data_IF_756084566732
#
_entry.id   IF_756084566732
#
_cell.length_a   1.000
_cell.length_b   1.000
_cell.length_c   1.000
_cell.angle_alpha   90.00
_cell.angle_beta   90.00
_cell.angle_gamma   90.00
#
_symmetry.space_group_name_H-M   'P 1'
#
loop_
_entity.id
_entity.type
_entity.pdbx_description
1 polymer ?
#
# COMPACT_ATOMS: atom_id res chain seq x y z
N UNK A 1 2.44 -15.25 -7.55
CA UNK A 1 3.17 -14.48 -9.07
C UNK A 1 2.20 -13.28 -9.59
N UNK A 2 1.59 -12.80 -9.63
CA UNK A 2 0.88 -12.08 -9.97
C UNK A 2 1.37 -10.62 -9.24
N UNK A 3 1.51 -10.57 -8.37
CA UNK A 3 2.01 -9.09 -7.58
C UNK A 3 3.68 -9.19 -7.30
N UNK A 4 4.35 -10.46 -8.06
CA UNK A 4 5.86 -10.42 -7.96
C UNK A 4 5.97 -10.03 -9.45
N UNK A 5 5.68 -9.70 -10.53
CA UNK A 5 5.91 -9.00 -11.41
C UNK A 5 4.82 -7.96 -12.27
N UNK A 6 5.49 -7.50 -12.91
CA UNK A 6 4.63 -6.08 -13.44
C UNK A 6 5.26 -6.17 -15.35
N UNK A 7 4.01 -6.74 -16.05
CA UNK A 7 4.11 -6.29 -17.36
C UNK A 7 4.03 -5.26 -18.13
N UNK A 8 4.89 -5.09 -18.85
CA UNK A 8 5.79 -3.83 -19.72
C UNK A 8 5.26 -3.66 -21.37
N UNK A 9 4.01 -3.82 -21.59
CA UNK A 9 3.95 -3.82 -23.57
C UNK A 9 4.75 -2.50 -24.23
N UNK A 10 5.26 -3.23 -25.42
CA UNK A 10 5.99 -1.57 -26.14
C UNK A 10 7.22 -1.64 -26.16
N UNK A 11 8.08 -2.42 -25.22
CA UNK A 11 10.04 -2.30 -24.79
C UNK A 11 9.83 -3.73 -25.41
N UNK A 12 11.46 -3.79 -25.91
CA UNK A 12 11.95 -5.40 -26.60
C UNK A 12 11.93 -6.20 -24.98
N UNK A 13 12.37 -7.86 -25.06
CA UNK A 13 12.30 -8.28 -23.85
C UNK A 13 13.30 -8.26 -23.30
N UNK A 14 14.35 -8.06 -24.18
CA UNK A 14 16.28 -7.55 -23.26
C UNK A 14 16.03 -5.86 -22.16
N UNK A 15 14.54 -5.11 -22.62
CA UNK A 15 14.12 -4.36 -21.28
C UNK A 15 13.96 -5.18 -19.75
N UNK A 16 13.54 -6.56 -20.20
CA UNK A 16 13.71 -7.02 -19.10
C UNK A 16 14.04 -6.81 -17.74
N UNK A 17 13.83 -6.71 -16.57
CA UNK A 17 14.69 -6.78 -15.27
C UNK A 17 13.98 -7.09 -14.21
N UNK A 18 15.18 -7.56 -12.84
CA UNK A 18 14.28 -7.75 -11.55
C UNK A 18 14.94 -6.71 -11.02
N UNK A 19 13.95 -5.76 -9.90
CA UNK A 19 14.18 -4.68 -9.02
C UNK A 19 13.85 -4.99 -7.57
N UNK A 20 14.80 -4.76 -6.45
CA UNK A 20 14.28 -5.61 -5.45
C UNK A 20 13.07 -4.77 -4.78
N UNK A 21 12.70 -5.06 -4.00
CA UNK A 21 11.62 -4.72 -3.44
C UNK A 21 10.20 -5.33 -4.32
N UNK A 22 8.65 -4.27 -4.13
CA UNK A 22 7.37 -4.57 -4.81
C UNK A 22 7.41 -3.76 -5.29
N UNK A 23 6.56 -3.61 -6.43
CA UNK A 23 6.29 -2.70 -7.20
C UNK A 23 4.50 -2.69 -7.52
N UNK A 24 3.75 -1.64 -7.12
CA UNK A 24 2.51 -1.21 -7.05
C UNK A 24 2.05 -1.04 -8.40
N UNK A 25 1.28 -1.24 -9.16
CA UNK A 25 0.66 -0.91 -10.48
C UNK A 25 -0.22 0.42 -10.49
N UNK A 26 -0.25 1.43 -9.19
CA UNK A 26 -0.92 2.33 -9.09
C UNK A 26 0.36 3.59 -8.76
N UNK A 27 -0.10 4.64 -8.66
CA UNK A 27 0.19 6.07 -8.43
C UNK A 27 0.22 6.25 -7.17
N UNK A 28 0.66 7.15 -6.40
CA UNK A 28 0.20 8.21 -4.92
C UNK A 28 -0.85 9.30 -5.18
N UNK A 29 -1.60 8.60 -4.31
CA UNK A 29 -2.60 9.54 -3.86
C UNK A 29 -2.09 10.85 -3.19
N UNK A 30 -0.80 10.76 -2.51
CA UNK A 30 -0.25 11.92 -2.01
C UNK A 30 1.56 11.48 -2.04
N UNK A 31 2.53 12.07 -3.06
CA UNK A 31 3.39 11.78 -2.48
C UNK A 31 4.44 12.62 -1.65
N UNK A 32 5.05 12.10 -0.29
CA UNK A 32 5.77 13.12 0.20
C UNK A 32 7.00 12.59 0.55
N UNK A 33 8.02 13.04 -0.38
CA UNK A 33 9.73 12.03 -0.11
C UNK A 33 10.02 12.62 1.35
N UNK A 34 10.46 11.83 1.97
CA UNK A 34 10.89 11.49 3.29
C UNK A 34 12.07 11.12 3.48
N UNK A 35 12.92 11.75 4.49
CA UNK A 35 14.39 11.27 4.53
C UNK A 35 14.66 10.76 5.93
N UNK A 36 15.33 9.69 5.99
CA UNK A 36 15.46 8.76 7.18
C UNK A 36 14.64 7.60 7.52
N UNK A 37 14.34 7.12 8.37
CA UNK A 37 13.67 5.64 8.57
C UNK A 37 12.25 5.85 8.49
N UNK A 38 12.17 5.40 7.20
CA UNK A 38 10.36 5.56 6.85
C UNK A 38 9.48 4.46 7.10
N UNK A 39 8.86 4.62 7.76
CA UNK A 39 7.76 3.18 8.47
C UNK A 39 6.05 3.80 7.97
N UNK A 40 5.71 2.41 7.11
CA UNK A 40 4.44 2.13 6.06
C UNK A 40 3.52 1.43 7.47
N UNK A 41 2.43 2.14 7.68
CA UNK A 41 1.01 1.20 8.02
C UNK A 41 0.15 1.03 7.19
N UNK A 42 -0.35 -0.32 7.25
CA UNK A 42 -1.47 -0.91 6.24
C UNK A 42 -2.81 -0.28 7.03
N UNK A 43 -3.51 -0.18 6.30
CA UNK A 43 -5.13 0.10 6.61
C UNK A 43 -5.85 -0.42 5.92
N UNK A 44 -6.64 -0.76 6.11
CA UNK A 44 -8.40 -1.71 5.62
C UNK A 44 -9.55 -1.03 5.24
N UNK A 45 -9.88 0.38 6.04
CA UNK A 45 -10.71 1.03 6.54
C UNK A 45 -10.34 2.33 5.83
N UNK A 46 -11.57 3.47 5.67
CA UNK A 46 -11.27 4.96 5.53
C UNK A 46 -11.01 5.39 7.10
N UNK A 47 -10.18 6.25 6.85
CA UNK A 47 -9.30 6.90 8.15
C UNK A 47 -9.71 8.41 8.63
N UNK A 48 -11.28 8.35 7.67
CA UNK A 48 -12.18 9.88 8.16
C UNK A 48 -13.23 8.55 8.76
N UNK A 49 -13.31 9.22 9.74
CA UNK A 49 -14.87 8.57 10.54
C UNK A 49 -16.48 9.26 9.90
N UNK A 50 -16.49 8.37 9.21
CA UNK A 50 -18.19 8.55 8.74
C UNK A 50 -19.34 9.10 10.38
N UNK A 51 -20.50 10.42 10.03
CA UNK A 51 -21.15 10.63 10.73
C UNK A 51 -21.85 9.79 11.52
N UNK A 52 -22.30 8.67 10.57
CA UNK A 52 -22.93 7.43 10.90
C UNK A 52 -22.28 6.51 10.42
N UNK A 53 -22.99 5.18 11.29
CA UNK A 53 -22.43 3.79 11.24
C UNK A 53 -23.31 3.39 9.86
N UNK A 54 -22.88 2.39 9.24
CA UNK A 54 -23.95 1.76 8.15
C UNK A 54 -24.97 1.10 8.36
N UNK A 55 -26.31 1.91 7.48
CA UNK A 55 -27.81 1.54 8.29
C UNK A 55 -28.24 2.88 9.20
N UNK A 56 -27.46 3.56 9.66
CA UNK A 56 -28.34 4.30 10.92
C UNK A 56 -28.02 5.70 10.15
N UNK A 57 -29.23 6.05 9.99
CA UNK A 57 -29.80 7.57 9.52
C UNK A 57 -29.32 8.75 10.70
N UNK A 58 -28.40 9.79 10.31
CA UNK A 58 -28.10 11.10 10.87
C UNK A 58 -29.32 11.89 10.99
N UNK A 59 -30.29 12.14 12.15
CA UNK A 59 -31.00 13.37 11.80
C UNK A 59 -30.47 14.64 12.46
N UNK A 60 -30.06 15.76 12.07
CA UNK A 60 -29.56 16.98 11.90
C UNK A 60 -30.90 17.79 12.38
N UNK A 61 -30.96 18.31 13.73
CA UNK A 61 -31.83 19.50 13.74
C UNK A 61 -31.80 20.64 13.90
N UNK A 62 -30.14 20.98 13.09
CA UNK A 62 -29.66 22.27 12.38
C UNK A 62 -28.96 22.19 11.36
N UNK A 63 -28.66 23.22 10.89
CA UNK A 63 -27.56 24.01 10.11
C UNK A 63 -26.36 23.41 10.78
N UNK A 64 -26.30 24.63 11.70
CA UNK A 64 -24.80 24.59 12.88
C UNK A 64 -24.85 23.36 13.49
N UNK A 65 -25.61 22.85 13.81
CA UNK A 65 -25.30 21.09 14.15
C UNK A 65 -24.85 20.21 12.94
N UNK A 66 -24.78 20.27 11.78
CA UNK A 66 -24.26 19.53 10.85
C UNK A 66 -22.87 20.27 10.79
N UNK A 67 -22.74 21.22 10.18
CA UNK A 67 -21.38 22.48 10.03
C UNK A 67 -20.36 21.67 11.72
N UNK A 68 -21.07 21.80 12.79
CA UNK A 68 -20.32 21.58 14.07
C UNK A 68 -19.79 20.06 13.65
N UNK A 69 -20.57 18.81 13.65
CA UNK A 69 -20.51 17.67 13.24
C UNK A 69 -19.37 17.65 12.28
N UNK A 70 -19.45 17.95 11.05
CA UNK A 70 -18.19 18.23 10.10
C UNK A 70 -16.84 18.72 10.83
N UNK A 71 -16.84 19.37 11.24
CA UNK A 71 -15.41 20.24 11.65
C UNK A 71 -15.13 19.30 13.00
N UNK A 72 -15.94 18.47 13.47
CA UNK A 72 -15.33 17.43 14.56
C UNK A 72 -14.76 16.62 13.84
N UNK A 73 -15.48 16.36 13.06
CA UNK A 73 -14.75 14.98 11.82
C UNK A 73 -13.09 15.75 11.53
N UNK A 74 -13.09 16.52 11.04
CA UNK A 74 -12.14 17.23 10.08
C UNK A 74 -10.87 17.39 10.84
N UNK A 75 -11.54 17.87 12.21
CA UNK A 75 -10.31 18.05 13.33
C UNK A 75 -9.71 16.76 13.70
N UNK A 76 -10.69 15.83 14.14
CA UNK A 76 -10.53 14.52 14.53
C UNK A 76 -9.83 13.39 13.15
N UNK A 77 -9.63 14.16 12.45
CA UNK A 77 -8.96 13.18 10.87
C UNK A 77 -7.53 13.79 10.90
N UNK A 78 -7.59 15.17 11.03
CA UNK A 78 -6.38 15.94 11.33
C UNK A 78 -4.96 15.52 12.42
N UNK A 79 -6.48 15.38 13.93
CA UNK A 79 -5.02 14.55 14.68
C UNK A 79 -4.90 13.16 14.74
N UNK A 80 -5.40 12.67 13.77
CA UNK A 80 -5.39 11.54 13.33
C UNK A 80 -3.80 11.06 12.81
N UNK A 81 -3.85 11.95 11.13
CA UNK A 81 -2.56 12.04 10.63
C UNK A 81 -1.11 12.59 11.74
N UNK A 82 -1.79 13.39 12.79
CA UNK A 82 -0.44 13.95 13.16
C UNK A 82 0.01 12.53 14.38
N UNK A 83 -1.01 12.29 14.98
CA UNK A 83 -0.83 10.77 15.51
C UNK A 83 0.53 9.66 15.04
N UNK A 84 -0.36 9.52 13.17
CA UNK A 84 0.53 9.05 12.15
C UNK A 84 1.92 8.87 12.57
N UNK A 85 1.80 10.54 12.45
CA UNK A 85 3.43 11.11 12.20
C UNK A 85 4.24 10.92 13.18
N UNK A 86 3.73 11.29 14.51
CA UNK A 86 3.98 11.37 15.71
C UNK A 86 4.86 9.95 15.96
N UNK A 87 4.67 8.48 15.17
CA UNK A 87 4.35 7.66 15.45
C UNK A 87 6.03 7.50 14.26
N UNK A 88 6.13 8.37 13.91
CA UNK A 88 7.55 8.19 12.51
C UNK A 88 6.49 7.36 11.39
N UNK A 89 5.68 7.25 11.20
CA UNK A 89 4.93 6.85 9.85
C UNK A 89 4.75 8.01 9.00
N UNK A 90 5.19 7.67 7.87
CA UNK A 90 5.53 8.15 6.75
C UNK A 90 5.00 7.83 5.62
N UNK A 91 4.30 6.81 5.56
CA UNK A 91 3.80 5.79 4.34
C UNK A 91 2.39 5.10 4.79
N UNK A 92 0.97 5.59 4.19
CA UNK A 92 0.11 4.68 4.17
C UNK A 92 0.10 4.07 3.22
N UNK A 93 -0.56 2.73 3.30
CA UNK A 93 -1.13 1.96 2.66
C UNK A 93 -2.30 1.21 2.45
N UNK A 94 -3.10 1.73 1.83
CA UNK A 94 -4.75 1.40 2.17
C UNK A 94 -5.20 0.95 1.20
N UNK A 95 -6.44 -0.73 1.33
CA UNK A 95 -6.39 -1.37 0.50
C UNK A 95 -8.15 -0.24 -0.39
N UNK A 96 -8.55 0.50 1.10
CA UNK A 96 -9.31 1.39 0.31
C UNK A 96 -9.37 2.88 -0.02
N UNK A 97 -9.93 3.79 -0.75
CA UNK A 97 -9.52 4.95 -1.23
C UNK A 97 -10.04 5.77 -0.13
N UNK A 98 -9.10 6.53 -0.23
CA UNK A 98 -9.08 7.59 1.20
C UNK A 98 -9.81 8.63 0.87
N UNK A 99 -10.32 9.32 1.32
CA UNK A 99 -11.03 11.09 1.16
C UNK A 99 -10.00 12.01 1.48
N UNK A 100 -10.51 12.97 0.14
CA UNK A 100 -9.78 14.39 0.00
C UNK A 100 -9.06 14.76 0.92
N UNK A 101 -9.67 14.91 2.26
CA UNK A 101 -9.68 15.63 3.22
C UNK A 101 -8.16 14.83 4.11
N UNK A 102 -8.37 13.56 4.11
CA UNK A 102 -7.33 12.43 4.40
C UNK A 102 -5.80 12.75 3.66
N UNK A 103 -6.54 12.91 2.51
CA UNK A 103 -4.97 12.68 1.29
C UNK A 103 -4.30 14.48 1.75
N UNK A 104 -5.38 15.47 2.05
CA UNK A 104 -5.22 16.81 2.32
C UNK A 104 -3.81 16.55 3.47
N UNK A 105 -4.43 15.90 5.04
CA UNK A 105 -3.68 16.27 5.97
C UNK A 105 -2.69 15.30 6.19
N UNK A 106 -2.50 14.00 5.21
CA UNK A 106 -1.33 13.31 4.98
C UNK A 106 -0.29 14.26 4.42
N UNK A 107 -0.70 15.13 2.84
CA UNK A 107 0.39 16.22 2.43
C UNK A 107 0.71 16.90 3.43
N UNK A 108 -0.13 17.70 4.19
CA UNK A 108 0.23 19.10 5.33
C UNK A 108 1.67 17.89 6.38
N UNK A 109 0.98 17.12 6.59
CA UNK A 109 2.31 16.31 7.41
C UNK A 109 3.20 15.32 7.50
N UNK A 110 3.51 15.42 5.94
CA UNK A 110 4.77 14.76 5.15
C UNK A 110 4.18 13.33 5.41
N UNK A 111 3.28 13.02 4.86
CA UNK A 111 2.57 11.46 4.82
C UNK A 111 2.25 11.13 3.61
N UNK A 112 3.40 10.36 2.97
CA UNK A 112 2.73 9.16 1.60
C UNK A 112 1.74 8.52 1.54
N UNK A 113 0.84 8.51 0.63
CA UNK A 113 -0.57 7.43 0.43
C UNK A 113 -0.69 6.73 -0.53
N UNK A 114 -0.55 5.59 -0.88
CA UNK A 114 -1.09 4.99 -2.03
C UNK A 114 -2.34 3.90 -1.62
N UNK A 115 -3.51 4.19 -2.21
CA UNK A 115 -4.69 3.34 -1.98
C UNK A 115 -5.30 2.40 -2.98
N UNK A 116 -6.39 2.02 -2.61
CA UNK A 116 -6.81 1.07 -3.66
C UNK A 116 -5.65 -0.23 -3.70
N UNK A 117 -5.40 -0.50 -2.64
CA UNK A 117 -4.63 -1.97 -2.50
C UNK A 117 -5.51 -3.14 -2.97
N UNK A 118 -5.12 -4.32 -3.51
CA UNK A 118 -6.04 -5.24 -3.44
C UNK A 118 -5.76 -6.30 -2.43
N UNK A 119 -6.86 -7.23 -1.99
CA UNK A 119 -6.54 -8.07 -0.86
C UNK A 119 -5.39 -8.88 -1.19
N UNK A 120 -4.66 -9.07 -2.30
CA UNK A 120 -3.71 -10.16 -2.59
C UNK A 120 -2.07 -9.16 -2.58
N UNK A 121 -2.62 -8.03 -2.61
CA UNK A 121 -1.23 -6.83 -2.24
C UNK A 121 -0.94 -6.71 -0.81
N UNK A 122 -2.17 -6.41 -0.29
CA UNK A 122 -2.43 -6.08 1.32
C UNK A 122 -1.50 -7.79 1.76
N UNK A 123 -1.81 -8.98 1.57
CA UNK A 123 -1.60 -10.07 1.90
C UNK A 123 -0.07 -10.25 2.08
N UNK A 124 0.65 -9.99 0.31
CA UNK A 124 1.85 -10.49 0.31
C UNK A 124 2.31 -8.82 0.92
N UNK A 125 2.65 -7.86 1.36
CA UNK A 125 3.15 -7.07 2.18
C UNK A 125 2.88 -7.45 3.53
N UNK A 126 1.65 -7.74 4.32
CA UNK A 126 1.59 -8.45 5.43
C UNK A 126 2.32 -9.77 5.61
N UNK A 127 2.73 -10.72 4.95
CA UNK A 127 3.47 -11.93 4.59
C UNK A 127 5.38 -11.06 4.65
N UNK A 128 5.51 -10.42 3.70
CA UNK A 128 6.73 -9.74 3.69
C UNK A 128 7.40 -9.20 4.80
N UNK A 129 6.54 -8.17 5.35
CA UNK A 129 6.55 -7.56 7.22
C UNK A 129 6.17 -8.29 7.69
N UNK A 130 5.29 -9.04 7.90
CA UNK A 130 4.60 -9.57 9.71
C UNK A 130 3.71 -8.73 10.29
N UNK A 131 3.26 -7.79 9.34
CA UNK A 131 2.79 -6.50 10.24
C UNK A 131 1.06 -6.87 9.52
N UNK A 132 0.51 -6.77 10.54
CA UNK A 132 -1.17 -6.50 10.55
C UNK A 132 -1.86 -5.48 10.30
N UNK A 133 -2.93 -5.51 9.19
CA UNK A 133 -3.64 -4.11 9.39
C UNK A 133 -3.72 -3.52 10.25
N UNK A 134 -3.91 -1.72 10.84
CA UNK A 134 -4.42 -1.06 11.22
C UNK A 134 -5.66 -1.14 11.28
N UNK A 135 -6.32 -0.94 12.69
CA UNK A 135 -7.63 -0.53 12.74
C UNK A 135 -7.86 0.86 13.46
N UNK A 136 -8.29 1.52 12.91
CA UNK A 136 -8.14 3.08 13.29
C UNK A 136 -9.22 3.47 14.75
N UNK A 137 -10.18 2.61 14.65
CA UNK A 137 -11.70 2.92 15.31
C UNK A 137 -11.85 2.10 16.59
N UNK A 138 -10.50 0.78 16.88
CA UNK A 138 -10.56 0.16 17.91
C UNK A 138 -10.30 0.69 19.01
N UNK A 139 -9.29 1.20 18.45
CA UNK A 139 -8.07 1.54 19.75
C UNK A 139 -8.13 3.13 20.19
N UNK A 140 -8.67 3.55 21.62
CA UNK A 140 -8.30 4.78 22.06
C UNK A 140 -7.29 5.85 21.14
N UNK A 141 -7.68 7.06 20.21
CA UNK A 141 -7.11 7.95 19.95
C UNK A 141 -5.51 8.20 20.71
N UNK A 142 -5.15 7.17 21.73
CA UNK A 142 -3.95 7.56 22.88
C UNK A 142 -2.44 6.28 22.53
N UNK A 143 -3.11 5.32 22.04
CA UNK A 143 -2.60 4.20 21.76
C UNK A 143 -1.15 4.33 21.11
N UNK A 144 -0.10 3.66 21.21
CA UNK A 144 1.12 3.50 20.74
C UNK A 144 1.00 2.95 18.91
N UNK A 145 1.13 3.33 17.88
CA UNK A 145 0.94 2.42 16.52
C UNK A 145 2.33 1.66 16.75
N UNK A 146 2.12 0.34 17.33
CA UNK A 146 2.93 -1.40 17.35
C UNK A 146 3.01 -1.52 15.67
N UNK A 147 2.19 -1.67 15.11
CA UNK A 147 2.40 -2.67 14.11
C UNK A 147 2.52 -1.96 12.84
N UNK A 148 3.55 -1.48 12.85
CA UNK A 148 4.24 -0.84 11.07
C UNK A 148 4.73 -1.92 10.22
N UNK A 149 5.39 -1.35 9.38
CA UNK A 149 6.62 -2.11 8.14
C UNK A 149 7.78 -1.24 8.34
N UNK A 150 8.72 -1.86 8.54
CA UNK A 150 10.06 -0.94 7.93
C UNK A 150 9.91 -1.18 6.58
N UNK A 151 9.87 0.33 5.92
CA UNK A 151 10.58 0.60 4.56
C UNK A 151 12.12 1.20 4.37
N UNK A 152 12.54 0.06 3.53
CA UNK A 152 13.86 0.92 3.34
C UNK A 152 13.76 1.27 1.87
N UNK A 153 12.75 1.78 1.08
CA UNK A 153 12.42 3.06 0.28
C UNK A 153 11.53 2.60 -0.63
N UNK A 154 11.11 4.09 -0.88
CA UNK A 154 9.59 4.34 -0.87
C UNK A 154 9.86 5.58 -2.25
N UNK A 155 9.72 5.10 -3.79
CA UNK A 155 9.80 6.23 -4.60
C UNK A 155 8.75 6.43 -5.66
N UNK A 156 8.40 6.92 -6.39
CA UNK A 156 7.48 6.94 -7.94
C UNK A 156 8.87 6.32 -8.85
N UNK A 157 7.62 5.23 -9.54
CA UNK A 157 8.85 4.34 -11.18
C UNK A 157 7.66 4.93 -11.91
N UNK A 158 8.45 4.82 -13.30
CA UNK A 158 8.04 5.77 -14.29
C UNK A 158 8.06 4.08 -15.10
N UNK A 159 6.76 3.58 -15.98
CA UNK A 159 7.26 2.08 -16.42
C UNK A 159 6.04 2.48 -17.57
N UNK A 160 7.34 2.79 -19.12
CA UNK A 160 6.87 3.76 -19.81
C UNK A 160 5.93 5.17 -19.83
N UNK A 161 4.62 4.68 -19.66
CA UNK A 161 3.43 6.00 -19.88
C UNK A 161 2.85 5.78 -18.34
N UNK A 162 3.09 4.43 -17.51
CA UNK A 162 2.02 4.21 -16.07
C UNK A 162 2.87 4.65 -15.00
N UNK A 163 2.67 5.17 -14.33
CA UNK A 163 3.37 5.59 -12.84
C UNK A 163 2.96 4.41 -11.91
N UNK A 164 3.80 3.93 -11.04
CA UNK A 164 3.87 3.21 -10.09
C UNK A 164 4.25 3.72 -9.21
N UNK A 165 4.28 2.45 -8.18
CA UNK A 165 4.77 2.64 -6.71
C UNK A 165 6.12 1.62 -6.71
N UNK A 166 7.25 2.27 -6.10
CA UNK A 166 8.16 1.28 -5.84
C UNK A 166 8.40 1.35 -4.18
N UNK A 167 8.71 -0.19 -3.95
CA UNK A 167 9.01 0.02 -2.46
C UNK A 167 9.25 -1.17 -2.13
N UNK A 168 10.57 -0.87 -1.43
CA UNK A 168 11.54 -1.96 -0.31
C UNK A 168 10.88 -1.78 0.67
N UNK A 169 10.78 -3.06 1.11
CA UNK A 169 10.50 -3.60 2.51
C UNK A 169 11.67 -3.97 3.15
N UNK A 170 11.87 -3.67 4.61
CA UNK A 170 13.13 -4.31 5.47
C UNK A 170 12.04 -5.96 5.69
N UNK A 171 12.80 -7.04 5.07
CA UNK A 171 12.06 -8.18 5.53
C UNK A 171 12.44 -8.72 7.48
N UNK A 172 11.16 -9.65 7.41
CA UNK A 172 11.26 -9.86 8.42
C UNK A 172 11.09 -11.40 8.21
N UNK A 173 11.76 -12.08 7.00
CA UNK A 173 12.23 -13.22 7.19
C UNK A 173 13.21 -13.27 6.00
N UNK A 174 14.06 -14.61 6.07
CA UNK A 174 15.62 -14.73 4.93
C UNK A 174 15.24 -14.15 3.22
N UNK A 175 13.84 -13.79 3.12
CA UNK A 175 13.18 -14.10 2.02
C UNK A 175 13.50 -12.36 1.58
N UNK A 176 13.87 -11.77 0.53
CA UNK A 176 14.28 -10.37 0.21
C UNK A 176 12.95 -10.28 -1.63
N UNK A 177 11.63 -9.47 -0.92
CA UNK A 177 11.15 -9.66 -1.84
C UNK A 177 11.48 -8.75 -3.04
N UNK A 178 11.32 -9.31 -4.83
CA UNK A 178 12.22 -8.87 -5.90
C UNK A 178 10.88 -8.83 -6.81
N UNK A 179 10.61 -7.41 -7.43
CA UNK A 179 9.80 -7.41 -8.85
C UNK A 179 10.36 -7.90 -9.69
N UNK A 180 9.79 -8.66 -11.02
CA UNK A 180 10.33 -9.24 -12.04
C UNK A 180 9.81 -8.11 -13.29
N UNK A 181 10.11 -7.01 -13.91
CA UNK A 181 9.49 -6.13 -14.63
C UNK A 181 9.93 -6.66 -16.22
N UNK A 182 8.48 -7.84 -16.56
CA UNK A 182 8.46 -8.12 -17.98
C UNK A 182 8.07 -7.22 -19.07
N UNK A 183 9.34 -6.96 -19.97
CA UNK A 183 8.80 -6.08 -21.05
C UNK A 183 8.54 -7.20 -22.36
N UNK A 184 7.65 -6.51 -23.36
CA UNK A 184 7.52 -7.27 -24.60
C UNK A 184 6.95 -6.35 -25.37
N UNK A 185 6.64 -6.96 -26.97
CA UNK A 185 6.08 -5.98 -27.96
C UNK A 185 4.06 -5.71 -27.69
N UNK A 186 4.02 -6.80 -27.01
CA UNK A 186 2.29 -6.27 -26.83
C UNK A 186 1.77 -6.99 -25.43
N UNK A 187 0.88 -6.82 -24.78
CA UNK A 187 0.34 -7.75 -23.46
C UNK A 187 0.47 -8.65 -24.05
N UNK A 188 -0.40 -9.70 -25.13
CA UNK A 188 -0.26 -10.99 -25.04
C UNK A 188 0.77 -12.20 -24.90
N UNK A 189 2.23 -11.46 -25.55
CA UNK A 189 3.25 -11.65 -25.38
C UNK A 189 4.02 -12.17 -24.23
N UNK A 190 3.81 -10.74 -23.16
CA UNK A 190 4.17 -10.59 -21.90
C UNK A 190 3.17 -11.91 -20.94
N UNK A 191 1.49 -11.63 -21.50
CA UNK A 191 1.23 -13.01 -20.61
C UNK A 191 1.41 -14.58 -20.49
N UNK A 192 2.28 -14.85 -22.05
CA UNK A 192 2.86 -16.01 -22.61
C UNK A 192 4.47 -16.11 -21.86
N UNK A 193 4.75 -15.06 -21.43
CA UNK A 193 6.41 -14.58 -20.84
C UNK A 193 5.67 -15.26 -19.27
N UNK A 194 5.03 -14.61 -18.59
CA UNK A 194 4.65 -14.53 -17.21
C UNK A 194 3.96 -16.27 -16.92
N UNK A 195 2.92 -16.75 -17.45
CA UNK A 195 2.73 -17.82 -17.58
C UNK A 195 4.04 -19.08 -17.67
N UNK A 196 4.95 -19.15 -18.44
CA UNK A 196 5.78 -20.09 -18.78
C UNK A 196 7.00 -19.83 -17.12
N UNK A 197 7.09 -18.25 -17.10
CA UNK A 197 8.04 -18.14 -15.94
C UNK A 197 7.49 -18.51 -14.69
N UNK A 198 5.58 -18.47 -14.44
CA UNK A 198 4.67 -19.45 -13.49
C UNK A 198 4.89 -20.54 -13.12
N UNK A 199 4.91 -20.99 -14.45
CA UNK A 199 5.24 -23.04 -14.50
C UNK A 199 6.39 -22.81 -13.88
N UNK A 200 7.57 -22.51 -14.56
CA UNK A 200 9.04 -22.44 -14.15
C UNK A 200 9.24 -22.49 -12.68
N UNK A 201 8.69 -21.56 -12.05
CA UNK A 201 8.77 -21.26 -10.19
C UNK A 201 8.33 -22.53 -9.76
N UNK A 202 6.95 -22.59 -10.24
CA UNK A 202 5.93 -23.63 -10.21
C UNK A 202 6.83 -25.18 -9.65
N UNK A 203 7.69 -25.79 -11.33
CA UNK A 203 8.28 -26.40 -11.16
C UNK A 203 9.37 -26.45 -10.07
N UNK A 204 10.16 -25.47 -9.84
CA UNK A 204 11.95 -25.26 -8.88
C UNK A 204 11.03 -25.34 -7.43
N UNK A 205 9.35 -24.80 -7.26
CA UNK A 205 9.24 -24.94 -5.95
C UNK A 205 8.74 -26.69 -5.43
N UNK A 206 8.29 -27.54 -6.79
CA UNK A 206 8.02 -29.07 -6.69
C UNK A 206 9.56 -29.77 -6.13
N UNK A 207 10.63 -28.65 -6.84
CA UNK A 207 12.22 -29.89 -6.84
C UNK A 207 12.41 -29.29 -4.80
N UNK A 208 12.02 -28.30 -4.70
CA UNK A 208 12.77 -27.81 -3.51
C UNK A 208 11.91 -28.64 -2.19
N UNK A 209 10.36 -29.14 -2.83
CA UNK A 209 9.28 -29.56 -1.57
C UNK A 209 10.18 -31.23 -1.32
N UNK A 210 10.76 -31.18 -0.51
CA UNK A 210 11.32 -32.31 0.41
C UNK A 210 10.85 -33.47 0.32
N UNK A 211 10.73 -34.70 -0.53
CA UNK A 211 9.86 -35.69 -0.33
C UNK A 211 9.71 -35.75 1.54
N UNK A 212 8.59 -36.04 1.74
CA UNK A 212 8.40 -36.21 3.35
C UNK A 212 8.56 -37.35 3.60
N UNK A 213 9.58 -38.18 4.39
CA UNK A 213 10.09 -39.35 4.57
C UNK A 213 9.81 -39.11 6.22
#
# INVERSE_FOLDING_TARGET
FAELHAAVPGLPLACSRVLPGVVLRRDFAAYCPADGELRALLVTEPLRPALTAAGVELVVGSEGQYQASRRWIDERTEALVKHLRSNNVKLLLSSVKQEEVVIYYAKLHGVSVVECLSSDEMALISEITGVSPYTPFRDSMGGEITETAVVTFCQPLLLVSKRCVHIGFASACAFQPHCLILCGPVDGVNEQHAAALQEAFTMLQQLFKTVDQ
#
